data_IF_124099435304
#
_entry.id   IF_124099435304
#
_cell.length_a   1.000
_cell.length_b   1.000
_cell.length_c   1.000
_cell.angle_alpha   90.00
_cell.angle_beta   90.00
_cell.angle_gamma   90.00
#
_symmetry.space_group_name_H-M   'P 1'
#
loop_
_entity.id
_entity.type
_entity.pdbx_description
1 polymer ?
#
# COMPACT_ATOMS: atom_id res chain seq x y z
N UNK A 1 18.37 -25.96 -7.52
CA UNK A 1 17.72 -25.22 -5.94
C UNK A 1 17.09 -23.39 -6.10
N UNK A 2 15.56 -23.79 -5.86
CA UNK A 2 15.55 -22.35 -5.51
C UNK A 2 15.71 -21.56 -6.45
N UNK A 3 14.66 -21.13 -7.19
CA UNK A 3 14.37 -20.00 -7.93
C UNK A 3 12.97 -19.51 -7.90
N UNK A 4 12.36 -18.61 -8.08
CA UNK A 4 11.06 -17.72 -7.83
C UNK A 4 9.47 -18.24 -7.63
N UNK A 5 9.52 -18.11 -5.95
CA UNK A 5 8.45 -18.22 -5.39
C UNK A 5 7.95 -16.73 -5.08
N UNK A 6 8.05 -15.79 -6.04
CA UNK A 6 7.59 -14.45 -5.99
C UNK A 6 6.56 -13.71 -7.20
N UNK A 7 6.55 -14.65 -7.99
CA UNK A 7 5.19 -15.03 -8.90
C UNK A 7 4.00 -15.12 -8.56
N UNK A 8 3.83 -15.54 -7.37
CA UNK A 8 2.06 -15.38 -7.09
C UNK A 8 1.32 -14.75 -6.16
N UNK A 9 2.36 -13.91 -6.11
CA UNK A 9 1.43 -12.61 -4.88
C UNK A 9 1.06 -11.70 -5.81
N UNK A 10 1.91 -11.53 -7.24
CA UNK A 10 0.59 -10.77 -8.22
C UNK A 10 -0.09 -10.53 -8.97
N UNK A 11 -1.12 -11.64 -9.11
CA UNK A 11 -2.11 -12.85 -9.76
C UNK A 11 -2.98 -12.77 -8.64
N UNK A 12 -3.06 -12.97 -7.71
CA UNK A 12 -4.15 -13.02 -6.52
C UNK A 12 -4.53 -11.72 -6.17
N UNK A 13 -4.02 -10.64 -6.06
CA UNK A 13 -4.28 -9.12 -6.07
C UNK A 13 -5.82 -8.74 -5.96
N UNK A 14 -5.81 -8.75 -7.79
CA UNK A 14 -6.77 -8.24 -8.39
C UNK A 14 -8.04 -9.04 -7.52
N UNK A 15 -8.45 -10.63 -7.44
CA UNK A 15 -9.18 -10.88 -6.93
C UNK A 15 -9.30 -11.05 -5.51
N UNK A 16 -8.44 -11.02 -4.86
CA UNK A 16 -8.45 -10.34 -3.23
C UNK A 16 -9.38 -8.35 -3.22
N UNK A 17 -8.82 -7.96 -4.28
CA UNK A 17 -9.59 -6.38 -4.31
C UNK A 17 -11.30 -6.81 -4.35
N UNK A 18 -11.30 -7.84 -5.53
CA UNK A 18 -12.82 -7.73 -5.62
C UNK A 18 -13.35 -8.29 -4.66
N UNK A 19 -13.28 -9.72 -4.08
CA UNK A 19 -13.96 -9.94 -2.60
C UNK A 19 -13.78 -9.14 -1.81
N UNK A 20 -12.88 -8.16 -1.55
CA UNK A 20 -13.23 -7.23 -0.21
C UNK A 20 -14.41 -6.35 -0.57
N UNK A 21 -14.39 -5.56 -1.91
CA UNK A 21 -15.71 -4.98 -1.92
C UNK A 21 -16.69 -5.73 -2.38
N UNK A 22 -16.83 -7.05 -2.53
CA UNK A 22 -17.80 -7.87 -2.57
C UNK A 22 -18.62 -8.17 -1.29
N UNK A 23 -17.47 -8.63 -0.03
CA UNK A 23 -17.86 -8.00 1.42
C UNK A 23 -18.39 -7.31 2.04
N UNK A 24 -17.97 -6.37 1.28
CA UNK A 24 -18.16 -4.79 1.80
C UNK A 24 -19.58 -4.36 1.19
N UNK A 25 -20.00 -4.95 -0.06
CA UNK A 25 -21.23 -4.80 -0.57
C UNK A 25 -22.45 -5.63 0.17
N UNK A 26 -22.47 -6.56 1.57
CA UNK A 26 -23.36 -7.18 1.89
C UNK A 26 -24.34 -6.44 3.00
N UNK A 27 -25.28 -6.77 3.64
CA UNK A 27 -25.81 -6.27 4.63
C UNK A 27 -25.18 -6.03 5.80
N UNK A 28 -24.87 -7.25 6.05
CA UNK A 28 -24.04 -8.00 7.51
C UNK A 28 -22.81 -6.95 7.70
N UNK A 29 -22.42 -6.26 6.41
CA UNK A 29 -21.00 -5.42 6.48
C UNK A 29 -21.31 -3.91 6.17
N UNK A 30 -22.60 -3.31 6.53
CA UNK A 30 -22.99 -1.92 6.86
C UNK A 30 -22.27 -0.81 7.53
N UNK A 31 -22.14 -1.66 8.90
CA UNK A 31 -21.43 -0.94 9.55
C UNK A 31 -20.07 -0.42 9.57
N UNK A 32 -19.58 -1.30 8.77
CA UNK A 32 -17.55 -1.18 8.46
C UNK A 32 -18.35 -0.08 7.09
N UNK A 33 -18.67 -0.11 6.20
CA UNK A 33 -18.85 1.09 5.67
C UNK A 33 -18.88 2.19 6.09
N UNK A 34 -19.83 2.50 7.00
CA UNK A 34 -20.40 3.64 7.36
C UNK A 34 -18.82 3.97 8.32
N UNK A 35 -18.56 3.32 9.44
CA UNK A 35 -17.27 3.56 10.01
C UNK A 35 -16.17 3.70 8.93
N UNK A 36 -15.74 3.42 7.81
CA UNK A 36 -14.60 3.79 7.01
C UNK A 36 -14.91 5.27 6.00
N UNK A 37 -16.22 5.12 5.77
CA UNK A 37 -16.54 6.57 5.21
C UNK A 37 -16.41 7.64 6.17
N UNK A 38 -17.41 7.55 7.31
CA UNK A 38 -16.73 8.48 8.68
C UNK A 38 -15.53 8.89 8.95
N UNK A 39 -14.81 7.73 8.44
CA UNK A 39 -13.30 8.14 8.93
C UNK A 39 -12.60 9.19 7.84
N UNK A 40 -12.66 8.83 6.48
CA UNK A 40 -12.47 9.12 5.40
C UNK A 40 -13.14 10.88 5.42
N UNK A 41 -14.09 11.25 5.71
CA UNK A 41 -14.43 12.41 5.77
C UNK A 41 -14.21 12.98 6.81
N UNK A 42 -13.66 12.49 8.43
CA UNK A 42 -13.33 12.92 9.69
C UNK A 42 -12.19 13.49 9.06
N UNK A 43 -10.74 12.93 8.21
CA UNK A 43 -9.76 12.90 8.29
C UNK A 43 -9.40 13.83 7.22
N UNK A 44 -10.58 14.00 6.10
CA UNK A 44 -10.38 15.33 5.35
C UNK A 44 -10.67 16.36 5.73
N UNK A 45 -11.12 16.46 6.56
CA UNK A 45 -11.63 18.51 7.39
C UNK A 45 -10.33 18.66 8.21
N UNK A 46 -9.19 18.06 8.82
CA UNK A 46 -8.51 17.89 9.37
C UNK A 46 -7.02 18.80 8.76
N UNK A 47 -7.21 19.43 9.45
CA UNK A 47 -5.48 20.17 9.22
C UNK A 47 -4.27 19.20 8.71
N UNK A 48 -3.36 19.24 7.76
CA UNK A 48 -2.43 18.55 7.13
C UNK A 48 -1.09 17.99 8.04
N UNK A 49 -1.06 17.33 8.56
CA UNK A 49 0.17 17.18 9.28
C UNK A 49 0.80 15.67 9.03
N UNK A 50 1.81 15.26 8.21
CA UNK A 50 1.80 13.87 8.44
C UNK A 50 2.23 12.77 8.89
N UNK A 51 3.08 13.44 10.38
CA UNK A 51 3.01 11.84 11.34
C UNK A 51 1.79 11.82 12.17
N UNK A 52 0.65 12.57 11.95
CA UNK A 52 -0.89 12.83 12.71
C UNK A 52 -1.18 11.63 11.91
N UNK A 53 -1.23 12.45 10.46
CA UNK A 53 -2.21 11.71 9.38
C UNK A 53 -1.87 10.40 9.41
N UNK A 54 -0.38 9.93 9.45
CA UNK A 54 0.09 8.57 9.69
C UNK A 54 -0.13 7.89 10.79
N UNK A 55 -0.13 8.47 11.82
CA UNK A 55 -1.01 7.70 12.94
C UNK A 55 -2.34 7.61 12.65
N UNK A 56 -3.26 7.68 12.71
CA UNK A 56 -4.65 8.03 12.71
C UNK A 56 -4.76 6.87 11.45
N UNK A 57 -4.23 6.59 10.26
CA UNK A 57 -4.45 5.83 9.64
C UNK A 57 -4.24 4.29 10.04
N UNK A 58 -2.60 4.39 10.46
CA UNK A 58 -2.51 3.22 10.93
C UNK A 58 -3.45 2.41 11.97
N UNK A 59 -3.71 3.67 13.18
CA UNK A 59 -4.87 2.75 14.67
C UNK A 59 -5.89 2.52 13.52
N UNK A 60 -6.65 3.17 12.40
CA UNK A 60 -7.70 3.06 12.18
C UNK A 60 -7.54 1.53 11.59
N UNK A 61 -6.63 0.77 10.84
CA UNK A 61 -6.29 0.06 9.53
C UNK A 61 -6.58 -1.06 10.67
N UNK A 62 -5.08 -1.00 12.08
CA UNK A 62 -5.33 -1.75 12.74
C UNK A 62 -6.56 -2.39 13.91
N UNK A 63 -7.20 -1.36 14.09
CA UNK A 63 -8.77 -1.07 14.84
C UNK A 63 -10.01 -2.19 13.97
N UNK A 64 -9.85 -1.80 12.54
CA UNK A 64 -10.05 -2.17 11.52
C UNK A 64 -10.56 -3.71 10.98
N UNK A 65 -8.98 -3.97 11.06
CA UNK A 65 -8.36 -5.67 10.90
C UNK A 65 -8.70 -6.52 12.21
N UNK A 66 -8.48 -5.72 13.38
CA UNK A 66 -9.05 -6.52 14.85
C UNK A 66 -10.82 -6.71 14.80
N UNK A 67 -11.37 -5.84 13.99
CA UNK A 67 -12.68 -5.63 14.15
C UNK A 67 -13.50 -6.94 12.79
N UNK A 68 -12.58 -7.26 11.41
CA UNK A 68 -13.06 -8.37 10.95
C UNK A 68 -12.66 -9.62 10.96
N UNK A 69 -11.99 -9.89 12.22
CA UNK A 69 -11.37 -10.76 12.69
C UNK A 69 -12.31 -11.25 14.32
N UNK A 70 -13.05 -10.38 14.70
CA UNK A 70 -14.18 -10.31 15.50
C UNK A 70 -15.22 -10.90 14.93
N UNK A 71 -15.98 -10.20 13.61
CA UNK A 71 -17.33 -10.28 13.47
C UNK A 71 -17.37 -11.50 12.08
N UNK A 72 -18.48 -11.45 12.27
CA UNK A 72 -19.60 -12.50 11.03
C UNK A 72 -19.23 -12.11 9.74
N UNK A 73 -18.86 -11.06 8.85
CA UNK A 73 -19.05 -11.31 7.78
C UNK A 73 -17.08 -11.79 7.22
N UNK A 74 -16.63 -12.30 8.07
CA UNK A 74 -15.40 -13.21 8.06
C UNK A 74 -15.43 -14.32 9.48
N UNK A 75 -16.06 -14.61 9.18
CA UNK A 75 -16.58 -15.28 10.28
C UNK A 75 -16.24 -17.01 9.88
N UNK A 76 -14.65 -17.68 10.12
CA UNK A 76 -14.65 -18.64 9.54
C UNK A 76 -13.61 -18.66 8.26
N UNK A 77 -13.22 -17.61 8.08
CA UNK A 77 -12.09 -17.09 6.52
C UNK A 77 -10.84 -17.34 7.54
N UNK A 78 -9.77 -17.60 6.01
CA UNK A 78 -8.38 -17.92 6.88
C UNK A 78 -7.97 -17.29 7.40
N UNK A 79 -6.40 -17.11 7.86
CA UNK A 79 -5.60 -15.87 7.62
C UNK A 79 -5.20 -15.03 6.74
N UNK A 80 -5.06 -15.98 5.40
CA UNK A 80 -4.60 -15.44 4.13
C UNK A 80 -6.09 -14.80 3.75
N UNK A 81 -7.26 -15.08 4.06
CA UNK A 81 -8.36 -14.12 3.86
C UNK A 81 -8.80 -12.69 4.50
N UNK A 82 -8.10 -13.04 5.64
CA UNK A 82 -8.28 -11.77 6.80
C UNK A 82 -6.93 -10.63 6.31
N UNK A 83 -5.31 -11.43 6.27
CA UNK A 83 -4.93 -10.41 5.43
C UNK A 83 -5.12 -9.94 4.09
N UNK A 84 -6.04 -10.41 3.31
CA UNK A 84 -6.10 -10.07 1.95
C UNK A 84 -7.34 -8.90 2.16
N UNK A 85 -8.45 -8.93 2.80
CA UNK A 85 -9.23 -8.29 3.46
C UNK A 85 -8.43 -6.75 4.07
N UNK A 86 -7.68 -6.99 5.01
CA UNK A 86 -6.60 -5.69 5.41
C UNK A 86 -6.28 -5.24 4.32
N UNK A 87 -5.46 -5.24 3.32
CA UNK A 87 -5.22 -5.09 2.20
C UNK A 87 -5.80 -4.37 1.29
N UNK A 88 -7.11 -4.46 0.95
CA UNK A 88 -8.27 -4.48 0.61
C UNK A 88 -8.68 -3.26 1.13
N UNK A 89 -8.96 -3.33 2.29
CA UNK A 89 -9.46 -2.23 3.43
C UNK A 89 -8.10 -0.74 2.61
N UNK A 90 -6.83 -1.29 3.14
CA UNK A 90 -5.75 -0.10 2.78
C UNK A 90 -5.78 0.46 1.33
N UNK A 91 -6.18 0.10 0.65
CA UNK A 91 -6.10 0.22 -0.86
C UNK A 91 -7.48 1.48 -0.65
N UNK A 92 -8.30 0.56 -0.29
CA UNK A 92 -9.71 1.46 -0.09
C UNK A 92 -9.51 2.65 0.60
N UNK A 93 -9.22 2.97 1.49
CA UNK A 93 -8.59 4.17 2.37
C UNK A 93 -7.77 5.01 1.74
N UNK A 94 -6.78 4.35 1.48
CA UNK A 94 -5.32 5.07 0.88
C UNK A 94 -5.70 5.91 -0.69
N UNK A 95 -6.61 4.92 -1.59
CA UNK A 95 -6.95 5.42 -2.76
C UNK A 95 -7.47 6.71 -2.33
N UNK A 96 -8.65 6.80 -1.36
CA UNK A 96 -9.22 7.54 -1.33
C UNK A 96 -9.07 9.00 -0.28
N UNK A 97 -7.89 8.98 0.13
CA UNK A 97 -6.89 9.99 0.34
C UNK A 97 -5.38 10.24 0.01
N UNK A 98 -5.30 9.70 -1.18
CA UNK A 98 -3.99 9.74 -1.71
C UNK A 98 -3.98 11.33 -2.03
N UNK A 99 -4.92 11.84 -2.54
CA UNK A 99 -4.34 13.89 -3.23
C UNK A 99 -4.04 14.53 -1.53
N UNK A 100 -4.60 13.87 -0.57
CA UNK A 100 -4.16 14.86 0.69
C UNK A 100 -3.32 14.39 1.40
N UNK A 101 -2.42 12.85 1.04
CA UNK A 101 -1.02 11.98 2.01
C UNK A 101 -0.16 11.95 1.27
N UNK A 102 -0.02 12.32 -0.08
CA UNK A 102 0.82 12.25 -1.54
C UNK A 102 1.28 13.27 -1.38
N UNK A 103 3.04 13.18 -1.31
CA UNK A 103 3.66 14.07 -1.67
C UNK A 103 3.23 15.46 -0.95
N UNK A 104 2.41 16.04 0.21
CA UNK A 104 1.70 16.53 0.65
C UNK A 104 2.29 17.97 1.34
N UNK A 105 3.80 18.31 1.06
CA UNK A 105 4.34 19.41 1.95
C UNK A 105 5.52 19.40 0.98
N UNK A 106 5.39 20.65 1.08
CA UNK A 106 6.78 21.30 -0.26
C UNK A 106 8.50 20.93 0.31
N UNK A 107 8.36 20.12 1.13
CA UNK A 107 9.73 19.62 1.51
C UNK A 107 10.20 18.03 0.72
N UNK A 108 8.77 17.75 0.53
CA UNK A 108 8.71 16.19 0.13
C UNK A 108 8.85 16.73 -1.88
N UNK A 109 7.81 17.65 -1.85
CA UNK A 109 7.98 17.87 -3.06
C UNK A 109 9.35 18.17 -3.72
N UNK A 110 10.44 19.01 -3.20
CA UNK A 110 11.41 19.41 -3.19
C UNK A 110 12.75 18.67 -3.43
N UNK A 111 11.88 17.40 -2.46
CA UNK A 111 13.31 16.25 -1.91
C UNK A 111 12.88 15.34 -3.19
N UNK A 112 11.99 15.24 -3.63
CA UNK A 112 11.80 14.23 -4.82
C UNK A 112 12.22 15.01 -6.40
N UNK A 113 12.20 16.33 -6.63
CA UNK A 113 12.84 17.27 -7.75
C UNK A 113 13.96 16.86 -7.18
N UNK A 114 14.94 17.00 -6.43
CA UNK A 114 16.48 16.95 -6.03
C UNK A 114 16.73 15.00 -6.32
N UNK A 115 16.06 14.65 -5.96
CA UNK A 115 16.16 12.70 -6.00
C UNK A 115 16.73 12.51 -7.60
N UNK A 116 15.16 13.11 -8.15
CA UNK A 116 14.98 12.86 -9.96
C UNK A 116 16.29 13.55 -10.38
N UNK A 117 16.61 14.82 -10.66
CA UNK A 117 17.78 15.31 -11.06
C UNK A 117 18.94 14.57 -11.01
N UNK A 118 19.50 13.97 -9.23
CA UNK A 118 20.44 13.36 -9.26
C UNK A 118 20.34 12.15 -9.91
N UNK A 119 19.35 11.48 -10.12
CA UNK A 119 19.20 9.93 -10.80
C UNK A 119 19.62 10.32 -11.95
N UNK A 120 19.06 11.74 -12.92
CA UNK A 120 18.82 11.58 -14.04
C UNK A 120 20.66 11.78 -14.56
N UNK A 121 21.18 12.55 -14.02
CA UNK A 121 23.09 12.71 -14.50
C UNK A 121 23.56 11.15 -13.45
N UNK A 122 22.85 10.85 -12.80
CA UNK A 122 23.85 9.43 -12.64
C UNK A 122 23.89 8.58 -13.59
N UNK A 123 22.77 8.37 -13.45
CA UNK A 123 22.25 6.94 -14.02
C UNK A 123 23.21 6.79 -15.83
N UNK A 124 23.43 7.96 -16.71
CA UNK A 124 24.09 8.07 -17.78
C UNK A 124 25.64 7.30 -17.90
N UNK A 125 25.95 7.46 -16.50
CA UNK A 125 27.62 6.71 -16.40
C UNK A 125 27.95 5.79 -15.29
N UNK A 126 27.39 5.45 -14.36
CA UNK A 126 27.01 4.47 -13.48
C UNK A 126 27.55 3.04 -13.64
N UNK A 127 28.18 2.81 -13.10
CA UNK A 127 28.79 1.50 -13.69
C UNK A 127 28.31 0.05 -12.45
N UNK A 128 28.04 -1.03 -13.25
CA UNK A 128 28.01 -2.50 -11.54
C UNK A 128 29.71 -2.14 -11.09
N UNK A 129 30.22 -1.69 -11.05
CA UNK A 129 31.60 -1.73 -10.23
C UNK A 129 31.99 -0.30 -9.43
N UNK A 130 30.71 0.59 -9.62
CA UNK A 130 30.99 2.12 -8.99
C UNK A 130 29.98 1.20 -7.48
N UNK A 131 29.46 0.53 -7.56
CA UNK A 131 28.61 -0.09 -6.35
C UNK A 131 29.13 -1.66 -5.79
N UNK A 132 30.20 -1.70 -6.40
CA UNK A 132 30.89 -3.07 -5.87
C UNK A 132 30.05 -4.51 -6.37
N UNK A 133 29.31 -4.33 -7.53
CA UNK A 133 28.43 -5.30 -8.12
C UNK A 133 29.12 -6.28 -8.82
N UNK A 134 29.89 -7.29 -8.24
CA UNK A 134 31.14 -8.78 -8.88
C UNK A 134 30.25 -8.72 -10.23
N UNK A 135 31.30 -9.12 -11.21
CA UNK A 135 31.00 -9.98 -12.43
C UNK A 135 29.89 -11.13 -12.42
N UNK A 136 30.50 -11.69 -11.56
CA UNK A 136 29.38 -12.95 -11.69
C UNK A 136 27.95 -12.95 -11.16
N UNK A 137 27.53 -11.42 -10.73
CA UNK A 137 26.44 -11.14 -10.08
C UNK A 137 25.75 -10.11 -11.81
N UNK A 138 26.39 -9.86 -12.36
CA UNK A 138 25.76 -9.00 -13.31
C UNK A 138 24.74 -9.64 -14.57
N UNK A 139 24.24 -9.05 -14.75
CA UNK A 139 23.22 -9.19 -15.65
C UNK A 139 23.02 -8.28 -16.92
N UNK A 140 22.89 -8.79 -17.98
CA UNK A 140 23.59 -8.34 -19.53
C UNK A 140 22.22 -7.22 -19.81
N UNK A 141 21.03 -7.13 -19.45
CA UNK A 141 19.97 -6.57 -19.62
C UNK A 141 19.90 -5.63 -18.71
N UNK A 142 20.84 -5.49 -17.64
CA UNK A 142 20.78 -4.53 -16.46
C UNK A 142 19.36 -4.20 -15.55
N UNK A 143 18.88 -5.93 -15.43
CA UNK A 143 17.66 -6.26 -14.88
C UNK A 143 16.50 -5.47 -15.29
N UNK A 144 16.41 -5.26 -16.58
CA UNK A 144 15.25 -4.73 -17.42
C UNK A 144 14.33 -6.01 -17.25
N UNK A 145 13.06 -5.44 -17.08
CA UNK A 145 11.88 -6.91 -16.63
C UNK A 145 10.86 -6.50 -17.65
#
# INVERSE_FOLDING_TARGET
>A
MEGSADSFGSLTAPLAWHDFLERMRQPSAAEFVKSIKSFIVTFSNRAPDPEKDSTAIQEFLENMEGAFRAHTPWAGSSEEELESAGEGLEKYVMTKLFNRVFASVPEDVKSDEELFEKMSLLQQFVRPENLDIKPEYQNETSWLV
#
